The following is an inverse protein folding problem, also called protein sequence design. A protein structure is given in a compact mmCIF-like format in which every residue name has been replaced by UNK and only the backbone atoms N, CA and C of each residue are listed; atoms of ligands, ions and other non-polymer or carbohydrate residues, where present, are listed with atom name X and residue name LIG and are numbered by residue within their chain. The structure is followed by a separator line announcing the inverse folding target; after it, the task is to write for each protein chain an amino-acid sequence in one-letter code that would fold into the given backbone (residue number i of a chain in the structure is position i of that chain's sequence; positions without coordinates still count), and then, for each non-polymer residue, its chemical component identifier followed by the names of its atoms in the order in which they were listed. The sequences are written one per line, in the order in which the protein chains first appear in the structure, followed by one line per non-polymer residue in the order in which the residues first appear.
data_IF_494194393649
#
_entry.id   IF_494194393649
#
_cell.length_a   1.000
_cell.length_b   1.000
_cell.length_c   1.000
_cell.angle_alpha   90.00
_cell.angle_beta   90.00
_cell.angle_gamma   90.00
#
_symmetry.space_group_name_H-M   'P 1'
#
loop_
_entity.id
_entity.type
_entity.pdbx_description
1 polymer ?
#
# COMPACT_ATOMS: atom_id res chain seq x y z
N UNK A 1 -8.71 14.61 -12.92
CA UNK A 1 -7.29 15.60 -12.96
C UNK A 1 -7.36 16.15 -11.29
N UNK A 2 -6.76 16.14 -10.53
CA UNK A 2 -6.49 17.62 -9.45
C UNK A 2 -5.45 18.57 -9.55
N UNK A 3 -5.49 19.62 -9.12
CA UNK A 3 -4.41 20.88 -9.92
C UNK A 3 -4.46 21.11 -8.57
N UNK A 4 -2.87 21.49 -7.79
CA UNK A 4 -2.64 21.76 -6.64
C UNK A 4 -1.49 22.80 -6.68
N UNK A 5 -1.16 23.81 -6.29
CA UNK A 5 0.07 24.73 -5.98
C UNK A 5 0.86 24.25 -4.84
N UNK A 6 2.15 23.43 -5.35
CA UNK A 6 3.12 23.08 -5.02
C UNK A 6 4.09 23.86 -4.93
N UNK A 7 4.71 24.28 -3.16
CA UNK A 7 6.28 25.55 -2.91
C UNK A 7 6.97 23.95 -2.45
N UNK A 8 8.21 24.19 -3.66
CA UNK A 8 9.23 23.06 -3.61
C UNK A 8 10.35 24.49 -2.49
N UNK A 9 11.54 23.57 -1.73
CA UNK A 9 12.62 24.00 -1.66
C UNK A 9 13.41 23.88 -2.56
N UNK A 10 14.45 24.68 -2.70
CA UNK A 10 16.04 24.23 -3.48
C UNK A 10 16.53 22.85 -3.17
N UNK A 11 16.41 22.20 -2.46
CA UNK A 11 16.78 20.89 -2.52
C UNK A 11 15.69 19.82 -3.18
N UNK A 12 14.53 20.13 -2.71
CA UNK A 12 13.42 19.37 -3.65
C UNK A 12 13.51 19.19 -4.95
N UNK A 13 13.72 20.38 -5.33
CA UNK A 13 13.81 21.09 -6.66
C UNK A 13 15.28 20.55 -7.79
N UNK A 14 15.73 20.10 -7.25
CA UNK A 14 16.98 19.74 -7.53
C UNK A 14 17.01 18.21 -7.45
N UNK A 15 16.16 17.89 -6.53
CA UNK A 15 15.77 15.95 -6.27
C UNK A 15 15.22 16.08 -7.88
N UNK A 16 13.90 16.66 -7.99
CA UNK A 16 13.36 16.13 -8.88
C UNK A 16 13.82 16.40 -10.31
N UNK A 17 14.67 17.58 -10.23
CA UNK A 17 15.15 17.86 -11.78
C UNK A 17 16.28 17.01 -12.16
N UNK A 18 16.74 16.13 -11.11
CA UNK A 18 17.56 14.60 -11.13
C UNK A 18 16.52 13.69 -11.95
N UNK A 19 15.34 13.23 -10.75
CA UNK A 19 14.73 12.31 -11.31
C UNK A 19 14.40 12.69 -13.02
N UNK A 20 13.75 14.07 -13.30
CA UNK A 20 13.52 14.19 -14.55
C UNK A 20 14.94 13.66 -15.30
N UNK A 21 15.66 13.45 -15.45
CA UNK A 21 17.17 13.79 -16.04
C UNK A 21 16.90 12.14 -16.45
N UNK A 22 16.60 11.51 -14.73
CA UNK A 22 17.04 10.13 -15.05
C UNK A 22 16.33 8.91 -15.57
N UNK A 23 15.42 9.87 -15.86
CA UNK A 23 13.69 8.57 -16.45
C UNK A 23 13.13 9.18 -17.70
N UNK A 24 13.84 10.46 -17.86
CA UNK A 24 13.50 11.24 -19.54
C UNK A 24 12.33 11.52 -19.62
N UNK A 25 11.77 12.02 -17.99
CA UNK A 25 10.44 12.73 -18.11
C UNK A 25 10.56 14.51 -18.30
N UNK A 26 9.60 14.81 -19.45
CA UNK A 26 9.44 15.87 -20.03
C UNK A 26 9.07 17.31 -18.57
N UNK A 27 8.28 16.91 -17.76
CA UNK A 27 7.81 17.59 -17.10
C UNK A 27 7.99 18.03 -14.94
N UNK A 28 7.91 19.01 -14.52
CA UNK A 28 8.17 18.51 -12.94
C UNK A 28 6.85 17.76 -12.41
N UNK A 29 5.80 17.80 -12.81
CA UNK A 29 4.37 17.39 -12.05
C UNK A 29 4.50 16.09 -12.64
N UNK A 30 5.04 15.56 -13.96
CA UNK A 30 5.19 14.38 -13.77
C UNK A 30 6.00 13.54 -13.31
N UNK A 31 6.99 13.89 -13.23
CA UNK A 31 8.18 13.53 -12.00
C UNK A 31 7.81 13.48 -10.83
N UNK A 32 6.99 14.50 -10.29
CA UNK A 32 6.23 14.04 -8.73
C UNK A 32 5.65 13.25 -8.70
N UNK A 33 4.64 13.09 -9.88
CA UNK A 33 3.85 11.59 -9.61
C UNK A 33 4.53 10.40 -9.99
N UNK A 34 5.62 10.46 -10.21
CA UNK A 34 6.63 9.38 -10.67
C UNK A 34 7.02 8.82 -9.30
N UNK A 35 7.57 10.16 -8.30
CA UNK A 35 8.02 9.59 -7.14
C UNK A 35 7.22 9.27 -6.53
N UNK A 36 6.08 10.06 -6.10
CA UNK A 36 4.73 9.28 -5.26
C UNK A 36 4.02 7.69 -5.57
N UNK A 37 4.54 7.30 -6.65
CA UNK A 37 3.89 6.14 -7.05
C UNK A 37 5.02 5.02 -6.69
N UNK A 38 6.00 6.14 -6.48
CA UNK A 38 7.44 5.11 -5.87
C UNK A 38 7.23 4.77 -4.63
N UNK A 39 7.01 5.80 -4.20
CA UNK A 39 6.43 5.69 -2.90
C UNK A 39 5.64 5.15 -2.38
N UNK A 40 4.36 5.38 -3.12
CA UNK A 40 3.34 3.72 -3.14
C UNK A 40 3.99 2.72 -3.24
N UNK A 41 4.82 2.27 -4.38
CA UNK A 41 5.18 0.98 -4.43
C UNK A 41 6.09 0.02 -3.04
N UNK A 42 7.24 1.00 -2.74
CA UNK A 42 8.28 1.18 -1.89
C UNK A 42 7.51 0.92 -0.90
N UNK A 43 6.92 1.60 -0.64
CA UNK A 43 6.44 2.26 1.33
C UNK A 43 5.43 1.96 1.67
N UNK A 44 4.53 1.97 0.44
CA UNK A 44 2.73 1.81 1.19
C UNK A 44 2.17 0.64 1.62
N UNK A 45 2.02 0.01 2.82
CA UNK A 45 1.01 -1.41 2.60
C UNK A 45 0.20 -1.17 1.27
N UNK A 46 0.17 -2.67 0.46
CA UNK A 46 -0.66 -2.59 -0.53
C UNK A 46 -1.85 -2.44 0.19
N UNK A 47 -2.93 -1.66 -0.82
CA UNK A 47 -4.17 -1.57 -0.03
C UNK A 47 -4.97 -3.00 -0.14
N UNK A 48 -5.67 -3.13 0.80
CA UNK A 48 -6.44 -4.74 0.80
C UNK A 48 -7.06 -4.95 -0.54
N UNK A 49 -6.69 -6.14 -1.25
CA UNK A 49 -7.39 -6.42 -2.29
C UNK A 49 -8.46 -6.69 -1.63
N UNK A 50 -10.11 -5.53 -2.49
CA UNK A 50 -10.98 -5.94 -2.30
C UNK A 50 -11.82 -7.55 -2.39
N UNK A 51 -11.35 -8.41 -2.87
CA UNK A 51 -11.53 -9.74 -2.96
C UNK A 51 -11.50 -10.63 -1.49
N UNK A 52 -10.29 -9.92 -0.70
CA UNK A 52 -9.82 -10.23 0.65
C UNK A 52 -10.70 -9.70 1.71
N UNK A 53 -11.15 -8.19 1.39
CA UNK A 53 -11.76 -7.42 2.63
C UNK A 53 -13.17 -7.75 2.25
N UNK A 54 -13.49 -8.61 1.15
CA UNK A 54 -14.95 -9.23 0.73
C UNK A 54 -15.06 -10.47 1.86
N UNK A 55 -14.06 -11.06 1.18
CA UNK A 55 -13.94 -12.54 1.77
C UNK A 55 -13.93 -12.32 3.53
N UNK A 56 -13.26 -11.56 4.52
CA UNK A 56 -13.20 -11.31 5.43
C UNK A 56 -14.69 -10.56 6.14
N UNK A 57 -15.34 -9.78 5.53
CA UNK A 57 -16.52 -9.15 5.51
C UNK A 57 -17.97 -10.29 5.53
N UNK A 58 -17.13 -11.33 4.86
CA UNK A 58 -18.24 -12.76 4.50
C UNK A 58 -18.10 -13.43 5.86
N UNK A 59 -16.88 -13.97 5.97
CA UNK A 59 -16.33 -14.58 7.28
C UNK A 59 -16.83 -13.78 9.12
N UNK A 60 -16.58 -12.52 8.76
CA UNK A 60 -17.27 -11.84 9.66
C UNK A 60 -19.23 -12.08 10.00
N UNK A 61 -19.79 -12.12 8.93
CA UNK A 61 -21.39 -12.24 9.21
C UNK A 61 -21.64 -13.47 8.87
N UNK A 62 -21.22 -14.59 8.17
CA UNK A 62 -21.43 -15.66 8.38
C UNK A 62 -20.57 -17.16 8.81
N UNK A 63 -19.30 -16.58 8.69
CA UNK A 63 -17.98 -17.64 9.36
C UNK A 63 -18.60 -18.09 10.60
N UNK A 64 -18.24 -19.51 10.59
CA UNK A 64 -18.42 -20.14 12.14
C UNK A 64 -16.70 -20.09 12.64
N UNK A 65 -16.66 -19.54 13.91
CA UNK A 65 -15.57 -18.83 14.28
C UNK A 65 -15.27 -19.88 15.76
N UNK A 66 -14.63 -20.87 15.41
CA UNK A 66 -13.98 -21.59 16.63
C UNK A 66 -13.36 -21.21 17.68
N UNK A 67 -14.13 -20.88 18.68
CA UNK A 67 -12.83 -20.70 20.44
C UNK A 67 -12.43 -21.56 21.17
N UNK A 68 -10.71 -21.14 20.93
CA UNK A 68 -9.97 -21.96 21.44
C UNK A 68 -9.55 -21.26 22.85
N UNK A 69 -9.77 -22.27 24.19
CA UNK A 69 -8.96 -21.79 25.48
C UNK A 69 -7.35 -21.57 25.67
N UNK A 70 -6.78 -21.83 24.85
CA UNK A 70 -4.81 -21.90 24.94
C UNK A 70 -4.75 -21.69 23.49
N UNK A 71 -3.26 -21.65 22.79
CA UNK A 71 -2.85 -21.24 22.14
C UNK A 71 -2.49 -22.98 21.33
N UNK A 72 -1.85 -23.71 22.71
CA UNK A 72 -2.14 -25.68 22.40
C UNK A 72 -3.56 -25.92 22.05
N UNK A 73 -4.34 -25.98 22.44
CA UNK A 73 -5.51 -26.69 21.63
C UNK A 73 -6.13 -26.29 20.39
N UNK A 74 -5.63 -25.05 20.21
CA UNK A 74 -5.57 -24.35 18.98
C UNK A 74 -4.29 -25.29 17.96
N UNK A 75 -3.57 -25.24 18.01
CA UNK A 75 -2.42 -25.56 17.40
C UNK A 75 -2.72 -27.52 17.16
N UNK A 76 -3.15 -28.12 18.18
CA UNK A 76 -3.32 -29.33 18.20
C UNK A 76 -4.59 -29.13 17.18
N UNK A 77 -5.61 -28.49 17.14
CA UNK A 77 -6.94 -28.63 16.14
C UNK A 77 -6.53 -28.53 14.77
N UNK A 78 -5.12 -27.88 14.35
CA UNK A 78 -4.90 -27.34 13.24
C UNK A 78 -4.01 -28.33 12.37
N UNK A 79 -3.25 -29.25 13.35
CA UNK A 79 -2.44 -30.49 13.08
C UNK A 79 -2.95 -31.58 12.72
N UNK A 80 -4.48 -31.55 13.15
CA UNK A 80 -5.48 -33.03 12.65
C UNK A 80 -6.26 -32.35 11.67
N UNK A 81 -6.39 -31.35 11.10
CA UNK A 81 -6.99 -31.05 10.05
C UNK A 81 -6.20 -31.05 8.73
#
# INVERSE_FOLDING_TARGET
MVQTLLELGERQDRVINIVKGKYGIKNKSSAINFVINKYEEEFLEPELRPEYAEKIRKLEKEGEFLHYKDFESFKRAMEDA
#
